data_IF_828773528890
#
_entry.id   IF_828773528890
#
_cell.length_a   1.000
_cell.length_b   1.000
_cell.length_c   1.000
_cell.angle_alpha   90.00
_cell.angle_beta   90.00
_cell.angle_gamma   90.00
#
_symmetry.space_group_name_H-M   'P 1'
#
loop_
_entity.id
_entity.type
_entity.pdbx_description
1 polymer ?
#
# COMPACT_ATOMS: atom_id res chain seq x y z
N UNK A 1 7.92 -41.29 14.66
CA UNK A 1 6.90 -41.62 13.57
C UNK A 1 6.13 -40.24 13.33
N UNK A 2 4.78 -39.81 14.59
CA UNK A 2 4.07 -38.89 14.67
C UNK A 2 5.41 -37.30 14.78
N UNK A 3 5.86 -37.52 15.73
CA UNK A 3 7.02 -36.15 15.57
C UNK A 3 7.55 -35.40 14.24
N UNK A 4 7.68 -36.22 13.26
CA UNK A 4 8.43 -36.15 12.29
C UNK A 4 7.00 -35.36 11.09
N UNK A 5 5.72 -35.96 11.23
CA UNK A 5 4.84 -35.53 10.63
C UNK A 5 4.59 -33.89 10.72
N UNK A 6 4.66 -34.28 12.31
CA UNK A 6 4.11 -32.62 12.53
C UNK A 6 5.17 -31.46 12.29
N UNK A 7 6.80 -31.66 12.06
CA UNK A 7 7.37 -30.97 11.56
C UNK A 7 7.36 -30.69 10.39
N UNK A 8 7.09 -31.40 9.64
CA UNK A 8 6.92 -31.42 8.34
C UNK A 8 5.21 -30.23 7.84
N UNK A 9 4.38 -30.76 8.56
CA UNK A 9 3.29 -29.63 9.06
C UNK A 9 4.15 -28.05 9.27
N UNK A 10 4.88 -28.27 10.14
CA UNK A 10 4.79 -26.59 10.60
C UNK A 10 5.73 -25.93 9.80
N UNK A 11 6.59 -26.66 8.87
CA UNK A 11 7.48 -26.24 7.63
C UNK A 11 7.13 -25.70 6.51
N UNK A 12 5.49 -26.67 6.32
CA UNK A 12 4.58 -26.24 5.10
C UNK A 12 3.64 -24.98 5.85
N UNK A 13 3.14 -25.16 6.96
CA UNK A 13 2.72 -23.49 6.83
C UNK A 13 3.61 -22.77 7.03
N UNK A 14 4.96 -22.33 7.37
CA UNK A 14 5.91 -21.31 7.21
C UNK A 14 6.38 -21.06 6.06
N UNK A 15 6.19 -22.11 5.01
CA UNK A 15 6.24 -22.16 3.87
C UNK A 15 5.20 -21.18 2.91
N UNK A 16 3.70 -21.79 3.51
CA UNK A 16 2.84 -21.34 2.76
C UNK A 16 2.59 -19.60 3.56
N UNK A 17 3.12 -19.64 4.56
CA UNK A 17 3.14 -18.19 4.78
C UNK A 17 3.79 -17.00 4.22
N UNK A 18 4.84 -17.75 4.10
CA UNK A 18 5.71 -16.93 3.09
C UNK A 18 5.11 -17.03 1.75
N UNK A 19 4.53 -17.38 1.11
CA UNK A 19 4.09 -17.66 -0.01
C UNK A 19 2.93 -16.15 -0.18
N UNK A 20 1.95 -16.23 0.78
CA UNK A 20 0.97 -15.30 1.05
C UNK A 20 1.91 -13.99 1.47
N UNK A 21 2.67 -13.56 2.34
CA UNK A 21 3.42 -12.36 2.04
C UNK A 21 3.91 -12.21 0.91
N UNK A 22 4.30 -12.82 0.20
CA UNK A 22 5.25 -12.48 -1.52
C UNK A 22 4.29 -12.37 -2.16
N UNK A 23 2.68 -12.94 -2.07
CA UNK A 23 1.66 -12.75 -2.62
C UNK A 23 1.24 -11.23 -2.53
N UNK A 24 0.96 -10.49 -1.17
CA UNK A 24 0.66 -9.42 -0.70
C UNK A 24 1.64 -8.53 -1.28
N UNK A 25 2.86 -8.80 -1.17
CA UNK A 25 4.23 -7.64 -1.35
C UNK A 25 4.02 -7.47 -3.24
N UNK A 26 3.54 -8.37 -3.97
CA UNK A 26 3.64 -8.70 -5.37
C UNK A 26 2.04 -7.76 -5.67
N UNK A 27 0.69 -7.97 -4.68
CA UNK A 27 -0.20 -7.44 -5.38
C UNK A 27 0.18 -5.96 -4.45
N UNK A 28 0.60 -5.51 -3.91
CA UNK A 28 0.74 -4.13 -3.33
C UNK A 28 1.67 -2.98 -4.08
N UNK A 29 2.37 -3.82 -5.43
CA UNK A 29 3.02 -3.32 -6.80
C UNK A 29 2.21 -3.33 -7.77
N UNK A 30 1.29 -4.51 -7.56
CA UNK A 30 0.44 -4.28 -8.77
C UNK A 30 -0.29 -3.02 -8.87
N UNK A 31 -0.29 -2.07 -9.73
CA UNK A 31 -0.90 -0.72 -9.68
C UNK A 31 -2.22 -1.38 -10.83
N UNK A 32 -3.53 -1.58 -9.84
CA UNK A 32 -4.74 -2.12 -11.11
C UNK A 32 -5.16 -0.92 -11.61
N UNK A 33 -4.26 0.09 -12.35
CA UNK A 33 -5.14 1.43 -12.77
C UNK A 33 -6.13 2.09 -11.61
N UNK A 34 -6.70 1.69 -10.53
CA UNK A 34 -7.43 2.85 -9.67
C UNK A 34 -6.69 3.66 -8.67
N UNK A 35 -7.23 4.71 -9.08
CA UNK A 35 -7.50 6.05 -7.91
C UNK A 35 -6.67 5.18 -6.89
N UNK A 36 -5.35 5.78 -6.30
CA UNK A 36 -4.57 5.66 -5.16
C UNK A 36 -4.00 6.57 -4.29
N UNK A 37 -4.33 7.35 -3.27
CA UNK A 37 -4.09 8.60 -2.57
C UNK A 37 -2.42 8.11 -2.87
N UNK A 38 -1.64 7.43 -2.43
CA UNK A 38 -0.46 7.51 -2.79
C UNK A 38 0.48 8.10 -4.15
N UNK A 39 -0.66 8.06 -4.86
CA UNK A 39 0.15 8.88 -6.58
C UNK A 39 0.53 10.14 -6.56
N UNK A 40 0.02 10.76 -4.89
CA UNK A 40 0.13 12.24 -4.97
C UNK A 40 1.39 12.54 -3.99
N UNK A 41 1.88 11.02 -3.43
CA UNK A 41 2.86 11.17 -2.37
C UNK A 41 4.44 11.93 -2.58
N UNK A 42 4.52 11.69 -4.11
CA UNK A 42 5.58 12.46 -4.60
C UNK A 42 5.87 13.71 -4.92
N UNK A 43 4.19 14.44 -4.78
CA UNK A 43 4.10 15.94 -5.31
C UNK A 43 4.16 16.67 -3.95
N UNK A 44 5.26 17.66 -3.91
CA UNK A 44 5.56 19.03 -3.29
C UNK A 44 4.76 20.10 -3.62
N UNK A 45 3.63 21.08 -2.87
CA UNK A 45 3.20 22.21 -3.59
C UNK A 45 4.19 23.13 -2.54
N UNK A 46 4.39 24.39 -3.17
CA UNK A 46 4.68 25.61 -2.63
C UNK A 46 3.52 25.99 -1.41
N UNK A 47 4.05 26.43 -0.56
CA UNK A 47 3.33 26.42 0.86
C UNK A 47 4.03 27.72 1.62
N UNK A 48 3.54 28.85 1.04
CA UNK A 48 4.51 29.99 1.65
C UNK A 48 5.99 29.87 1.72
N UNK A 49 6.52 29.34 0.62
CA UNK A 49 7.66 29.29 0.19
C UNK A 49 9.07 28.24 0.72
N UNK A 50 7.81 27.79 1.02
CA UNK A 50 8.43 25.84 1.53
C UNK A 50 7.33 25.04 0.67
N UNK A 51 8.97 24.16 0.41
CA UNK A 51 8.21 22.84 -0.35
C UNK A 51 7.48 21.83 0.40
N UNK A 52 6.54 21.63 0.76
CA UNK A 52 5.59 20.96 1.62
C UNK A 52 4.74 19.96 0.74
N UNK A 53 5.40 18.73 1.21
CA UNK A 53 4.31 17.57 0.67
C UNK A 53 2.52 17.29 0.70
N UNK A 54 2.35 17.82 -0.62
CA UNK A 54 0.64 17.19 -1.05
C UNK A 54 -0.60 16.95 0.06
N UNK A 55 0.10 16.06 0.94
CA UNK A 55 -0.28 15.04 1.76
C UNK A 55 -0.30 15.95 2.97
N UNK A 56 0.44 16.51 3.53
CA UNK A 56 0.44 17.39 4.77
C UNK A 56 -0.97 18.70 4.56
N UNK A 57 -1.23 19.30 3.59
CA UNK A 57 -1.32 19.97 3.01
C UNK A 57 -3.04 20.17 2.57
N UNK A 58 -3.65 19.00 2.40
CA UNK A 58 -4.84 18.50 1.89
C UNK A 58 -4.90 16.66 2.30
N UNK A 59 -6.66 16.63 2.58
CA UNK A 59 -6.55 15.30 2.43
C UNK A 59 -7.35 14.40 1.25
N UNK A 60 -6.51 13.60 1.23
CA UNK A 60 -6.56 12.68 -0.53
C UNK A 60 -7.84 11.62 -0.22
N UNK A 61 -8.54 11.61 -1.05
CA UNK A 61 -9.56 10.68 -0.65
C UNK A 61 -9.80 9.93 -2.12
N UNK A 62 -10.19 8.83 -2.24
CA UNK A 62 -11.01 8.26 -3.46
C UNK A 62 -12.39 8.33 -3.77
N UNK A 63 -12.40 8.79 -4.63
CA UNK A 63 -13.77 9.27 -4.71
C UNK A 63 -14.75 8.28 -5.83
N UNK A 64 -13.68 7.79 -7.26
CA UNK A 64 -14.73 7.14 -7.76
C UNK A 64 -12.80 5.58 -8.08
N UNK A 65 -13.30 4.67 -8.54
CA UNK A 65 -11.58 3.75 -9.18
C UNK A 65 -10.87 4.62 -10.14
N UNK A 66 -11.08 5.68 -10.56
CA UNK A 66 -10.42 6.08 -11.56
C UNK A 66 -10.28 7.90 -11.19
N UNK A 67 -10.77 8.59 -10.29
CA UNK A 67 -10.94 9.85 -9.49
C UNK A 67 -10.45 10.24 -8.01
N UNK A 68 -9.66 10.87 -7.79
CA UNK A 68 -9.18 11.51 -6.92
C UNK A 68 -9.65 12.84 -6.68
N UNK A 69 -10.36 12.55 -5.10
CA UNK A 69 -10.63 14.16 -4.55
C UNK A 69 -9.45 14.71 -3.98
N UNK A 70 -8.83 15.56 -3.98
CA UNK A 70 -7.81 16.70 -2.66
C UNK A 70 -8.57 17.49 -2.39
N UNK A 71 -9.10 17.65 -1.05
CA UNK A 71 -9.56 18.47 -0.28
C UNK A 71 -8.41 19.40 0.85
N UNK A 72 -8.00 20.51 0.44
CA UNK A 72 -6.90 20.73 1.46
C UNK A 72 -7.44 21.28 2.21
N UNK A 73 -6.76 21.55 3.27
CA UNK A 73 -6.98 22.29 5.08
C UNK A 73 -6.42 23.33 5.03
N UNK A 74 -6.90 24.32 4.39
CA UNK A 74 -6.18 25.66 4.11
C UNK A 74 -5.41 26.26 3.39
#
# INVERSE_FOLDING_TARGET
MKMIIEEIKQEADTRMDKSIVSLEVAFAKIRTGRAHPSLLDSISVDYYGTMTPLKQIANINVEDGRSLIVAPWE
#
